data_IF_520545372063
#
_entry.id   IF_520545372063
#
_cell.length_a   1.000
_cell.length_b   1.000
_cell.length_c   1.000
_cell.angle_alpha   90.00
_cell.angle_beta   90.00
_cell.angle_gamma   90.00
#
_symmetry.space_group_name_H-M   'P 1'
#
loop_
_entity.id
_entity.type
_entity.pdbx_description
1 polymer ?
#
# COMPACT_ATOMS: atom_id res chain seq x y z
N UNK A 1 26.06 6.22 18.44
CA UNK A 1 25.73 5.53 17.25
C UNK A 1 24.01 5.94 16.70
N UNK A 2 23.66 6.55 15.80
CA UNK A 2 22.33 6.98 15.50
C UNK A 2 21.52 5.53 15.39
N UNK A 3 20.31 5.49 15.45
CA UNK A 3 19.85 3.96 15.60
C UNK A 3 18.43 4.61 14.17
N UNK A 4 19.12 3.51 12.92
CA UNK A 4 17.83 3.62 12.15
C UNK A 4 17.00 3.18 12.92
N UNK A 5 15.60 3.96 12.59
CA UNK A 5 14.03 4.05 12.79
C UNK A 5 13.27 3.57 11.76
N UNK A 6 13.25 2.25 11.02
CA UNK A 6 12.59 2.02 9.91
C UNK A 6 10.81 1.89 10.16
N UNK A 7 10.13 2.55 9.64
CA UNK A 7 8.63 2.22 10.14
C UNK A 7 7.84 1.52 9.21
N UNK A 8 7.85 1.79 7.92
CA UNK A 8 7.41 1.41 6.97
C UNK A 8 8.34 1.00 6.08
N UNK A 9 8.38 -0.26 4.80
CA UNK A 9 8.89 -0.49 3.73
C UNK A 9 7.76 -0.03 2.54
N UNK A 10 7.54 0.96 1.90
CA UNK A 10 6.84 1.16 1.05
C UNK A 10 7.27 1.02 -0.54
N UNK A 11 8.30 -0.19 -0.66
CA UNK A 11 8.49 0.12 -1.96
C UNK A 11 7.46 -1.00 -3.06
N UNK A 12 7.19 -0.49 -4.18
CA UNK A 12 6.19 -1.47 -5.02
C UNK A 12 6.91 -2.79 -5.22
N UNK A 13 5.82 -3.56 -5.34
CA UNK A 13 6.82 -4.63 -5.31
C UNK A 13 6.91 -5.46 -6.71
N UNK A 14 5.98 -4.75 -7.58
CA UNK A 14 6.43 -4.69 -8.96
C UNK A 14 7.74 -4.26 -9.22
N UNK A 15 7.88 -3.32 -8.82
CA UNK A 15 9.40 -2.63 -8.73
C UNK A 15 10.34 -3.72 -8.45
N UNK A 16 9.96 -4.01 -7.27
CA UNK A 16 11.18 -5.43 -7.05
C UNK A 16 11.36 -6.48 -8.07
N UNK A 17 10.20 -6.51 -7.80
CA UNK A 17 10.47 -8.04 -8.87
C UNK A 17 10.51 -7.47 -10.67
N UNK A 18 10.95 -6.43 -11.08
CA UNK A 18 11.48 -5.91 -12.07
C UNK A 18 12.92 -5.68 -11.92
N UNK A 19 13.31 -5.47 -10.96
CA UNK A 19 14.84 -5.24 -10.35
C UNK A 19 15.66 -6.35 -10.29
N UNK A 20 14.69 -7.58 -9.69
CA UNK A 20 15.04 -8.84 -9.70
C UNK A 20 15.03 -9.92 -11.02
N UNK A 21 14.33 -9.28 -11.89
CA UNK A 21 14.57 -10.39 -13.43
C UNK A 21 15.92 -9.71 -13.82
N UNK A 22 16.23 -8.15 -13.67
CA UNK A 22 17.65 -8.07 -14.24
C UNK A 22 18.73 -8.01 -13.97
N UNK A 23 18.28 -8.34 -12.36
CA UNK A 23 19.75 -8.81 -11.26
C UNK A 23 19.85 -10.12 -11.00
N UNK A 24 19.07 -10.95 -11.17
CA UNK A 24 18.78 -12.17 -10.83
C UNK A 24 20.26 -12.47 -9.54
N UNK A 25 19.78 -12.11 -8.20
CA UNK A 25 21.11 -12.06 -7.43
C UNK A 25 20.45 -13.51 -7.02
N UNK A 26 22.13 -13.78 -6.03
CA UNK A 26 22.44 -15.36 -5.66
C UNK A 26 21.55 -15.18 -4.06
N UNK A 27 21.40 -14.05 -3.60
CA UNK A 27 21.16 -13.90 -1.97
C UNK A 27 19.78 -12.57 -2.15
N UNK A 28 19.29 -12.78 -1.26
CA UNK A 28 18.12 -11.82 -1.61
C UNK A 28 18.14 -11.13 0.01
N UNK A 29 18.36 -9.69 1.02
CA UNK A 29 18.14 -10.08 1.73
C UNK A 29 17.02 -8.42 2.21
N UNK A 30 16.24 -8.49 2.83
CA UNK A 30 15.05 -7.36 2.92
C UNK A 30 15.26 -7.27 4.50
N UNK A 31 14.36 -6.11 5.33
CA UNK A 31 13.82 -5.06 6.14
C UNK A 31 12.35 -6.30 6.09
N UNK A 32 12.27 -6.71 7.33
CA UNK A 32 10.65 -7.82 7.40
C UNK A 32 10.09 -6.44 6.91
N UNK A 33 9.33 -5.56 8.05
CA UNK A 33 8.45 -4.52 7.49
C UNK A 33 6.94 -4.91 7.78
N UNK A 34 6.73 -6.11 8.50
CA UNK A 34 5.72 -6.97 8.60
C UNK A 34 5.66 -7.96 7.03
N UNK A 35 6.27 -7.95 6.24
CA UNK A 35 6.69 -8.92 5.18
C UNK A 35 5.56 -9.30 3.98
N UNK A 36 5.23 -8.44 3.65
CA UNK A 36 3.87 -7.92 3.03
C UNK A 36 5.00 -8.24 1.34
N UNK A 37 6.43 -7.38 0.98
CA UNK A 37 6.96 -7.88 -0.46
C UNK A 37 7.35 -9.13 -0.20
N UNK A 38 8.02 -9.54 0.85
CA UNK A 38 8.40 -10.43 0.45
C UNK A 38 8.01 -12.05 0.33
N UNK A 39 6.44 -11.78 0.83
CA UNK A 39 5.75 -12.41 0.61
C UNK A 39 4.88 -12.61 -0.81
N UNK A 40 4.91 -11.35 -1.16
CA UNK A 40 4.92 -11.01 -2.81
C UNK A 40 5.80 -11.99 -3.77
N UNK A 41 7.32 -11.23 -3.28
CA UNK A 41 8.29 -12.09 -4.06
C UNK A 41 8.57 -13.32 -4.05
N UNK A 42 8.10 -14.50 -2.88
CA UNK A 42 7.91 -15.60 -2.80
C UNK A 42 7.19 -15.97 -3.39
N UNK A 43 5.68 -15.66 -3.86
CA UNK A 43 4.84 -15.65 -4.70
C UNK A 43 4.96 -15.57 -6.13
N UNK A 44 6.06 -14.94 -6.33
CA UNK A 44 6.18 -14.24 -7.91
C UNK A 44 7.39 -15.33 -8.34
N UNK A 45 7.85 -16.23 -7.68
CA UNK A 45 8.99 -17.31 -7.65
C UNK A 45 10.34 -17.39 -7.33
N UNK A 46 10.46 -16.21 -5.99
CA UNK A 46 11.81 -16.27 -5.68
C UNK A 46 12.06 -17.54 -4.09
N UNK A 47 12.86 -18.55 -4.68
CA UNK A 47 12.46 -19.58 -3.67
C UNK A 47 13.00 -19.26 -2.17
N UNK A 48 14.12 -18.72 -1.95
CA UNK A 48 14.19 -17.54 -0.12
C UNK A 48 14.34 -16.18 -0.27
N UNK A 49 14.16 -16.22 0.43
CA UNK A 49 14.68 -14.55 0.90
C UNK A 49 14.77 -14.43 2.86
N UNK A 50 15.80 -13.50 3.03
CA UNK A 50 16.36 -13.64 4.52
C UNK A 50 15.76 -12.31 4.85
N UNK A 51 14.74 -12.09 5.89
CA UNK A 51 14.38 -11.05 6.29
C UNK A 51 14.98 -10.75 7.62
N UNK A 52 15.46 -9.70 7.67
CA UNK A 52 15.73 -8.86 9.04
C UNK A 52 14.18 -7.73 9.29
N UNK A 53 14.60 -7.13 11.44
CA UNK A 53 14.28 -5.82 11.54
C UNK A 53 14.42 -5.97 12.81
N UNK A 54 15.26 -4.31 13.00
CA UNK A 54 15.31 -4.06 14.42
C UNK A 54 13.96 -4.22 15.67
N UNK A 55 12.97 -4.51 15.31
CA UNK A 55 12.16 -4.53 15.72
C UNK A 55 11.56 -6.41 16.01
N UNK A 56 11.08 -6.97 17.30
CA UNK A 56 11.36 -8.14 17.22
C UNK A 56 9.51 -8.30 16.69
N UNK A 57 8.62 -7.27 17.49
CA UNK A 57 7.23 -7.27 17.01
C UNK A 57 7.19 -7.68 15.37
N UNK A 58 7.62 -7.00 14.85
CA UNK A 58 7.18 -6.73 13.03
C UNK A 58 7.48 -8.43 13.26
N UNK A 59 8.57 -9.04 13.01
CA UNK A 59 9.28 -10.40 12.49
C UNK A 59 8.51 -11.74 13.27
N UNK A 60 8.01 -11.32 14.29
CA UNK A 60 6.32 -12.14 15.05
C UNK A 60 4.91 -11.68 14.03
N UNK A 61 4.45 -10.64 13.68
CA UNK A 61 4.05 -10.04 12.56
C UNK A 61 3.64 -11.55 11.42
N UNK A 62 5.06 -10.92 11.05
CA UNK A 62 5.49 -12.15 9.68
C UNK A 62 5.43 -13.84 10.04
N UNK A 63 5.89 -14.13 10.98
CA UNK A 63 5.29 -15.41 11.54
C UNK A 63 4.19 -15.65 11.83
N UNK A 64 3.01 -14.50 12.23
CA UNK A 64 1.59 -14.70 12.38
C UNK A 64 1.22 -15.13 11.05
N UNK A 65 1.46 -14.28 10.00
CA UNK A 65 0.79 -14.11 8.65
C UNK A 65 1.24 -16.00 7.88
N UNK A 66 2.50 -16.78 8.41
CA UNK A 66 3.12 -17.47 8.17
C UNK A 66 2.21 -18.74 8.38
N UNK A 67 1.90 -19.00 9.54
CA UNK A 67 0.87 -19.77 10.38
C UNK A 67 -0.54 -19.72 9.96
N UNK A 68 -1.29 -18.23 9.30
CA UNK A 68 -2.36 -18.46 8.96
C UNK A 68 -1.93 -18.59 7.32
N UNK A 69 -1.25 -18.83 6.89
CA UNK A 69 -1.53 -19.33 5.05
C UNK A 69 -1.16 -20.80 5.81
N UNK A 70 -1.16 -21.30 6.25
CA UNK A 70 -0.31 -22.97 7.13
C UNK A 70 -1.98 -23.40 7.28
N UNK A 71 -2.55 -22.32 8.23
CA UNK A 71 -4.30 -23.26 8.50
C UNK A 71 -5.13 -23.21 7.72
N UNK A 72 -5.95 -24.60 8.13
CA UNK A 72 -6.83 -25.16 7.54
C UNK A 72 -7.70 -24.81 6.95
N UNK A 73 -8.46 -23.58 7.33
CA UNK A 73 -8.87 -22.71 6.71
C UNK A 73 -8.78 -21.27 6.05
N UNK A 74 -7.57 -21.74 5.49
CA UNK A 74 -6.63 -20.91 5.05
C UNK A 74 -7.89 -20.18 3.67
N UNK A 75 -8.46 -20.73 3.01
CA UNK A 75 -9.52 -20.86 2.35
C UNK A 75 -10.92 -19.40 2.03
N UNK A 76 -10.95 -19.79 3.31
CA UNK A 76 -11.76 -19.25 4.69
C UNK A 76 -11.58 -17.42 4.65
N UNK A 77 -9.90 -17.96 4.74
CA UNK A 77 -9.48 -16.88 5.99
C UNK A 77 -8.47 -15.37 4.75
N UNK A 78 -8.42 -16.16 3.41
CA UNK A 78 -8.24 -15.40 2.32
C UNK A 78 -8.92 -15.57 0.93
N UNK A 79 -9.93 -16.06 0.55
CA UNK A 79 -10.59 -16.48 -0.55
C UNK A 79 -11.69 -15.80 -0.65
N UNK A 80 -11.71 -14.51 0.12
CA UNK A 80 -12.59 -13.26 -0.58
C UNK A 80 -11.71 -12.39 -1.04
N UNK A 81 -11.39 -12.32 -2.54
CA UNK A 81 -10.74 -11.11 -3.01
C UNK A 81 -9.44 -11.95 -4.07
N UNK A 82 -9.31 -13.07 -3.54
CA UNK A 82 -8.05 -13.77 -4.22
C UNK A 82 -8.42 -14.62 -5.70
N UNK A 83 -9.48 -14.00 -6.62
CA UNK A 83 -9.72 -14.32 -7.72
C UNK A 83 -9.83 -13.19 -8.69
N UNK A 84 -8.27 -11.98 -8.20
CA UNK A 84 -8.48 -11.20 -9.55
C UNK A 84 -6.60 -11.41 -9.72
N UNK A 85 -6.57 -12.43 -10.35
CA UNK A 85 -5.06 -12.65 -10.85
C UNK A 85 -4.96 -11.46 -11.95
N UNK A 86 -3.30 -11.08 -11.37
CA UNK A 86 -2.55 -10.31 -11.55
C UNK A 86 -1.24 -9.62 -11.50
N UNK A 87 -1.81 -8.85 -10.24
CA UNK A 87 -1.16 -8.02 -10.19
C UNK A 87 -0.31 -7.69 -8.53
N UNK A 88 -0.64 -9.04 -7.30
CA UNK A 88 0.21 -8.94 -6.66
C UNK A 88 -1.25 -8.75 -4.98
N UNK A 89 -0.02 -9.61 -3.78
CA UNK A 89 -0.58 -9.28 -2.94
C UNK A 89 -1.35 -8.07 -2.35
N UNK A 90 -0.35 -6.91 -2.83
CA UNK A 90 -0.55 -5.39 -2.17
C UNK A 90 -1.58 -4.69 -3.31
N UNK A 91 -2.12 -5.48 -4.41
CA UNK A 91 -2.28 -4.68 -5.39
C UNK A 91 -3.87 -5.27 -5.21
N UNK A 92 -4.15 -6.38 -4.86
CA UNK A 92 -6.01 -6.84 -4.83
C UNK A 92 -6.82 -6.44 -3.73
N UNK A 93 -6.54 -5.30 -3.26
CA UNK A 93 -7.17 -4.60 -1.96
C UNK A 93 -8.09 -4.36 -2.23
N UNK A 94 -8.99 -3.70 -1.04
CA UNK A 94 -10.43 -2.66 -1.12
C UNK A 94 -9.59 -1.32 -1.08
N UNK A 95 -8.78 -1.08 -0.67
CA UNK A 95 -8.03 0.17 -0.50
C UNK A 95 -7.49 0.56 -2.01
N UNK A 96 -6.17 -0.53 -2.48
CA UNK A 96 -5.91 -0.78 -3.52
C UNK A 96 -6.96 -0.43 -5.07
N UNK A 97 -8.00 -0.95 -4.95
CA UNK A 97 -9.22 -0.55 -6.11
C UNK A 97 -9.61 0.92 -5.43
N UNK A 98 -10.18 1.26 -4.68
CA UNK A 98 -10.29 2.38 -4.11
C UNK A 98 -9.71 3.73 -4.73
N UNK A 99 -8.13 3.56 -4.24
CA UNK A 99 -7.22 4.53 -5.14
C UNK A 99 -6.84 4.11 -6.37
N UNK A 100 -6.80 3.34 -7.51
CA UNK A 100 -6.54 3.15 -8.54
C UNK A 100 -8.18 4.05 -9.39
N UNK A 101 -8.98 3.67 -8.55
CA UNK A 101 -10.21 4.35 -9.45
C UNK A 101 -10.08 6.06 -9.22
N UNK A 102 -9.78 6.37 -8.01
CA UNK A 102 -9.48 7.68 -7.44
C UNK A 102 -8.24 8.37 -8.84
N UNK A 103 -6.82 7.70 -8.49
CA UNK A 103 -5.52 7.66 -9.47
C UNK A 103 -5.99 8.09 -11.15
N UNK A 104 -6.67 6.97 -11.74
CA UNK A 104 -7.24 6.49 -12.95
C UNK A 104 -8.14 7.31 -13.65
N UNK A 105 -8.94 7.59 -12.79
CA UNK A 105 -10.55 8.01 -13.58
C UNK A 105 -10.54 9.68 -13.03
N UNK A 106 -10.75 9.79 -11.26
CA UNK A 106 -11.01 11.17 -10.55
C UNK A 106 -10.15 12.09 -11.27
N UNK A 107 -9.01 11.32 -10.54
CA UNK A 107 -7.72 12.80 -9.98
C UNK A 107 -7.45 13.22 -12.02
N UNK A 108 -7.61 12.59 -13.26
CA UNK A 108 -7.11 12.93 -14.32
C UNK A 108 -8.43 13.79 -15.07
N UNK A 109 -9.51 13.67 -14.31
CA UNK A 109 -10.23 14.69 -14.50
C UNK A 109 -10.90 16.14 -14.21
N UNK A 110 -10.16 15.81 -13.01
CA UNK A 110 -9.93 17.28 -12.06
C UNK A 110 -8.83 17.86 -12.28
N UNK A 111 -7.66 17.59 -12.91
CA UNK A 111 -6.01 17.91 -12.76
C UNK A 111 -5.74 17.36 -13.78
N UNK A 112 -4.97 18.44 -15.37
CA UNK A 112 -4.52 17.72 -16.65
C UNK A 112 -3.30 17.26 -16.67
N UNK A 113 -3.15 16.43 -17.18
CA UNK A 113 -1.96 16.02 -17.39
C UNK A 113 -0.39 16.51 -17.08
N UNK A 114 -0.51 17.76 -17.85
CA UNK A 114 0.80 18.98 -17.06
C UNK A 114 0.79 19.02 -16.30
N UNK A 115 -0.22 19.68 -15.16
CA UNK A 115 -0.51 19.91 -13.82
C UNK A 115 -0.37 18.77 -13.19
N UNK A 116 -0.26 17.34 -13.52
CA UNK A 116 0.06 16.39 -12.49
C UNK A 116 1.16 15.99 -12.77
N UNK A 117 1.97 16.56 -13.71
CA UNK A 117 3.52 16.00 -13.82
C UNK A 117 3.99 17.18 -13.51
N UNK A 118 3.70 18.57 -13.78
CA UNK A 118 4.77 19.50 -13.40
C UNK A 118 4.87 19.65 -12.03
N UNK A 119 3.93 19.46 -10.47
CA UNK A 119 4.28 18.88 -9.11
C UNK A 119 5.60 18.36 -9.34
N UNK A 120 5.91 17.27 -9.71
CA UNK A 120 7.06 16.24 -9.67
C UNK A 120 8.52 17.06 -10.35
N UNK A 121 8.34 17.92 -11.19
CA UNK A 121 9.19 19.04 -11.79
C UNK A 121 9.76 20.26 -10.58
N UNK A 122 8.99 20.39 -9.94
CA UNK A 122 9.74 21.23 -8.52
C UNK A 122 10.72 21.00 -8.20
N UNK A 123 11.52 21.56 -7.61
CA UNK A 123 12.85 21.34 -7.11
C UNK A 123 13.41 20.90 -5.52
N UNK A 124 11.98 21.57 -5.30
CA UNK A 124 11.77 21.86 -3.86
C UNK A 124 10.63 21.34 -3.54
N UNK A 125 10.16 21.07 -2.24
CA UNK A 125 8.79 21.26 -1.10
C UNK A 125 8.15 22.39 -0.89
N UNK A 126 8.72 23.31 -0.94
CA UNK A 126 7.58 25.04 -0.54
C UNK A 126 7.62 24.80 -2.08
N UNK A 127 8.17 24.85 -3.41
CA UNK A 127 7.43 25.00 -5.01
C UNK A 127 6.88 24.00 -5.04
N UNK A 128 6.61 22.86 -4.62
CA UNK A 128 5.89 21.43 -4.51
C UNK A 128 4.35 21.90 -4.19
N UNK A 129 3.96 22.34 -2.83
CA UNK A 129 3.06 23.13 -2.06
C UNK A 129 2.91 24.18 -3.10
N UNK A 130 3.41 25.35 -3.49
CA UNK A 130 3.06 26.56 -4.04
C UNK A 130 2.61 26.13 -5.68
N UNK A 131 2.97 25.37 -5.80
CA UNK A 131 2.55 24.54 -7.33
C UNK A 131 1.30 23.80 -7.36
N UNK A 132 0.97 22.86 -6.13
CA UNK A 132 -0.11 22.40 -6.07
C UNK A 132 -1.39 23.48 -5.60
N UNK A 133 -1.11 24.02 -4.99
CA UNK A 133 -1.99 25.47 -4.47
C UNK A 133 -2.79 26.44 -6.00
N UNK A 134 -1.66 26.42 -6.79
CA UNK A 134 -2.10 27.36 -7.94
C UNK A 134 -3.08 26.53 -8.85
N UNK A 135 -2.18 24.69 -9.31
CA UNK A 135 -2.83 24.21 -9.99
C UNK A 135 -3.91 23.22 -9.85
N UNK A 136 -4.12 23.20 -8.84
CA UNK A 136 -4.38 21.73 -8.27
C UNK A 136 -5.82 22.61 -6.96
N UNK A 137 -5.76 23.31 -6.61
CA UNK A 137 -6.57 23.41 -5.50
C UNK A 137 -7.96 24.06 -5.87
N UNK A 138 -8.31 23.52 -6.97
CA UNK A 138 -9.70 24.28 -7.33
C UNK A 138 -11.23 24.25 -6.46
N UNK A 139 -12.34 24.45 -5.97
CA UNK A 139 -13.10 24.21 -5.32
C UNK A 139 -13.59 22.31 -5.46
N UNK A 140 -13.76 22.09 -6.95
CA UNK A 140 -13.93 21.19 -7.33
C UNK A 140 -13.12 19.87 -6.76
N UNK A 141 -11.94 19.84 -6.93
CA UNK A 141 -10.93 19.49 -5.73
C UNK A 141 -11.07 19.44 -4.49
N UNK A 142 -10.89 20.42 -3.90
CA UNK A 142 -11.53 20.38 -2.40
C UNK A 142 -12.79 19.87 -1.84
N UNK A 143 -13.47 19.44 -2.61
CA UNK A 143 -14.90 19.02 -2.26
C UNK A 143 -14.83 18.01 -2.62
N UNK A 144 -14.27 16.83 -3.75
CA UNK A 144 -13.95 15.23 -4.17
C UNK A 144 -12.78 14.87 -3.06
N UNK A 145 -12.03 15.57 -3.07
CA UNK A 145 -10.87 14.93 -1.50
C UNK A 145 -11.76 15.04 -0.32
N UNK A 146 -12.40 16.36 0.36
CA UNK A 146 -13.06 16.06 1.26
C UNK A 146 -14.07 14.81 1.60
N UNK A 147 -15.12 14.58 0.32
CA UNK A 147 -15.93 13.28 0.09
C UNK A 147 -15.49 12.49 0.17
N UNK A 148 -14.35 11.79 -0.77
CA UNK A 148 -13.13 10.68 -1.36
C UNK A 148 -12.73 10.61 0.07
N UNK A 149 -11.77 11.23 1.03
CA UNK A 149 -11.17 10.43 2.05
C UNK A 149 -12.20 11.29 3.42
N UNK A 150 -13.38 11.76 3.36
CA UNK A 150 -13.72 11.22 4.89
C UNK A 150 -13.86 9.92 5.22
N UNK A 151 -13.46 9.97 6.74
CA UNK A 151 -13.44 8.50 7.32
C UNK A 151 -14.72 7.81 6.98
N UNK A 152 -15.75 7.90 6.79
CA UNK A 152 -16.85 6.81 6.65
C UNK A 152 -16.80 6.65 5.12
N UNK A 153 -16.05 7.17 3.72
CA UNK A 153 -16.42 6.63 3.06
C UNK A 153 -15.12 5.99 2.76
N UNK A 154 -14.09 6.10 3.32
CA UNK A 154 -12.77 5.45 3.49
C UNK A 154 -13.15 4.36 4.34
N UNK A 155 -13.68 4.01 5.46
CA UNK A 155 -14.20 2.64 5.98
C UNK A 155 -14.82 2.10 5.51
N UNK A 156 -15.61 2.53 4.53
CA UNK A 156 -17.05 1.76 4.24
C UNK A 156 -16.87 1.32 2.63
N UNK A 157 -15.61 1.84 2.17
CA UNK A 157 -15.54 1.76 0.84
C UNK A 157 -13.90 0.68 0.25
N UNK A 158 -12.65 1.81 0.97
CA UNK A 158 -11.62 1.17 0.86
C UNK A 158 -11.18 0.02 1.78
N UNK A 159 -12.07 -0.13 3.22
CA UNK A 159 -11.64 -1.64 3.94
C UNK A 159 -12.08 -2.42 4.24
N UNK A 160 -11.91 -3.49 4.57
CA UNK A 160 -12.86 -4.94 4.59
C UNK A 160 -13.91 -3.92 5.72
N UNK A 161 -14.76 -4.59 5.30
CA UNK A 161 -16.31 -4.78 6.37
C UNK A 161 -15.90 -5.90 7.48
N UNK A 162 -16.25 -5.36 8.84
CA UNK A 162 -15.00 -6.00 10.21
C UNK A 162 -14.23 -5.35 10.80
N UNK A 163 -13.27 -4.30 10.24
CA UNK A 163 -11.93 -3.66 10.67
C UNK A 163 -12.51 -2.58 11.16
N UNK A 164 -13.75 -2.24 11.16
CA UNK A 164 -13.70 -0.87 11.70
C UNK A 164 -14.77 -0.92 12.23
N UNK A 165 -15.72 -1.96 12.96
CA UNK A 165 -16.95 -1.78 12.99
C UNK A 165 -16.41 -2.16 14.94
N UNK A 166 -15.94 -1.20 15.50
CA UNK A 166 -16.20 -0.87 17.37
C UNK A 166 -17.04 0.57 17.21
N UNK A 167 -18.33 0.62 16.53
CA UNK A 167 -19.32 1.40 17.50
C UNK A 167 -19.79 1.01 18.65
N UNK A 168 -18.82 0.35 19.14
CA UNK A 168 -19.56 0.15 20.53
C UNK A 168 -18.55 1.13 21.23
N UNK A 169 -19.46 2.23 21.73
CA UNK A 169 -19.28 3.09 23.11
C UNK A 169 -18.90 2.25 24.00
N UNK A 170 -18.00 1.53 24.40
CA UNK A 170 -17.39 1.11 25.72
C UNK A 170 -18.44 1.67 26.94
N UNK A 171 -19.49 1.80 27.78
CA UNK A 171 -20.06 2.13 28.55
C UNK A 171 -19.42 1.89 29.69
N UNK A 172 -18.71 2.73 30.12
CA UNK A 172 -18.22 2.77 31.66
C UNK A 172 -19.50 2.76 32.53
#
# INVERSE_FOLDING_TARGET
MPRVHYAQSWEDPLLLWEIWQRTQPAHVHMVASGGDHALELLQKGIERIEICDTERAQLEHVQGKLKALHHKDRDRLFGYGAKTASQGLLHDGRLEGYLRLFSQRILPWMVSAQNRQGIALQEDAISQVTYLERHWNSWLWRKTIAYLFDPKQIDNNARHPGLVHTSGREKR
#
